data_IF_137040316479
#
_entry.id   IF_137040316479
#
_cell.length_a   1.000
_cell.length_b   1.000
_cell.length_c   1.000
_cell.angle_alpha   90.00
_cell.angle_beta   90.00
_cell.angle_gamma   90.00
#
_symmetry.space_group_name_H-M   'P 1'
#
loop_
_entity.id
_entity.type
_entity.pdbx_description
1 polymer ?
#
# COMPACT_ATOMS: atom_id res chain seq x y z
N UNK A 1 -20.61 -11.66 -24.91
CA UNK A 1 -21.94 -11.18 -24.34
C UNK A 1 -22.60 -12.03 -23.68
N UNK A 2 -23.32 -13.24 -24.76
CA UNK A 2 -24.47 -13.97 -23.70
C UNK A 2 -23.44 -14.73 -22.86
N UNK A 3 -22.14 -15.13 -22.33
CA UNK A 3 -21.40 -15.45 -20.86
C UNK A 3 -22.22 -14.59 -19.68
N UNK A 4 -22.05 -13.36 -19.61
CA UNK A 4 -22.13 -11.97 -19.07
C UNK A 4 -23.33 -12.03 -18.74
N UNK A 5 -24.56 -12.26 -19.72
CA UNK A 5 -26.31 -12.19 -18.72
C UNK A 5 -26.17 -13.63 -18.01
N UNK A 6 -25.38 -14.63 -18.57
CA UNK A 6 -25.65 -15.94 -17.75
C UNK A 6 -24.88 -15.72 -16.18
N UNK A 7 -23.68 -15.32 -15.94
CA UNK A 7 -22.61 -15.46 -14.44
C UNK A 7 -23.46 -13.98 -13.80
N UNK A 8 -23.62 -14.59 -12.46
CA UNK A 8 -23.82 -14.01 -11.27
C UNK A 8 -23.07 -12.65 -10.59
N UNK A 9 -21.98 -12.34 -11.68
CA UNK A 9 -21.00 -11.18 -11.85
C UNK A 9 -19.58 -11.73 -13.21
N UNK A 10 -18.44 -10.17 -12.77
CA UNK A 10 -17.53 -11.07 -14.04
C UNK A 10 -16.73 -10.42 -13.16
N UNK A 11 -15.01 -10.82 -13.58
CA UNK A 11 -14.13 -10.04 -12.97
C UNK A 11 -13.50 -9.50 -14.39
N UNK A 12 -13.13 -8.22 -14.94
CA UNK A 12 -12.56 -7.83 -15.95
C UNK A 12 -11.17 -7.37 -15.81
N UNK A 13 -10.52 -8.54 -16.07
CA UNK A 13 -8.66 -7.92 -16.43
C UNK A 13 -8.71 -7.42 -17.65
N UNK A 14 -7.59 -5.86 -17.54
CA UNK A 14 -7.41 -5.55 -18.49
C UNK A 14 -5.59 -5.54 -18.52
N UNK A 15 -5.31 -5.34 -19.69
CA UNK A 15 -3.66 -5.40 -19.99
C UNK A 15 -3.38 -4.29 -19.55
N UNK A 16 -4.02 -2.90 -19.69
CA UNK A 16 -3.42 -1.65 -19.74
C UNK A 16 -3.18 -1.67 -18.11
N UNK A 17 -3.91 -1.76 -17.24
CA UNK A 17 -3.62 -1.71 -15.93
C UNK A 17 -2.59 -3.20 -15.40
N UNK A 18 -2.91 -4.54 -16.33
CA UNK A 18 -1.13 -5.58 -16.24
C UNK A 18 0.01 -4.51 -16.36
N UNK A 19 0.32 -3.82 -17.58
CA UNK A 19 1.39 -3.19 -17.51
C UNK A 19 1.61 -2.08 -17.10
N UNK A 20 0.62 -1.02 -16.53
CA UNK A 20 0.89 -0.22 -15.46
C UNK A 20 1.26 -0.74 -14.00
N UNK A 21 1.37 -1.81 -13.62
CA UNK A 21 1.71 -2.70 -12.40
C UNK A 21 0.92 -2.69 -11.14
N UNK A 22 -0.77 -2.71 -11.85
CA UNK A 22 -1.84 -2.91 -11.05
C UNK A 22 -1.41 -4.59 -10.60
N UNK A 23 -1.54 -5.54 -10.07
CA UNK A 23 -1.62 -6.77 -10.10
C UNK A 23 -1.93 -7.27 -8.60
N UNK A 24 -3.25 -8.09 -8.74
CA UNK A 24 -4.38 -7.93 -9.94
C UNK A 24 -4.48 -7.29 -10.50
N UNK A 25 -4.79 -7.49 -11.70
CA UNK A 25 -5.42 -6.27 -13.00
C UNK A 25 -6.61 -6.24 -12.90
N UNK A 26 -7.28 -6.40 -12.05
CA UNK A 26 -9.18 -6.05 -12.18
C UNK A 26 -9.72 -4.31 -12.09
N UNK A 27 -9.86 -4.65 -13.18
CA UNK A 27 -10.44 -3.61 -13.18
C UNK A 27 -11.97 -3.12 -12.48
N UNK A 28 -11.63 -2.47 -11.33
CA UNK A 28 -13.37 -2.46 -10.47
C UNK A 28 -14.26 -1.65 -11.22
N UNK A 29 -14.57 -0.92 -11.60
CA UNK A 29 -15.50 0.18 -12.43
C UNK A 29 -16.51 -1.27 -13.27
N UNK A 30 -15.58 -1.82 -14.15
CA UNK A 30 -16.76 -2.63 -14.91
C UNK A 30 -16.80 -4.31 -14.32
N UNK A 31 -16.28 -4.52 -13.79
CA UNK A 31 -15.98 -5.52 -12.62
C UNK A 31 -17.37 -5.61 -11.80
N UNK A 32 -18.23 -6.84 -11.58
CA UNK A 32 -19.77 -6.77 -11.08
C UNK A 32 -19.55 -7.66 -9.71
N UNK A 33 -20.50 -8.23 -8.80
CA UNK A 33 -21.16 -8.82 -8.46
C UNK A 33 -22.32 -8.67 -8.01
N UNK A 34 -23.26 -9.77 -8.52
CA UNK A 34 -24.49 -9.77 -8.67
C UNK A 34 -24.95 -10.05 -6.67
N UNK A 35 -23.99 -10.85 -6.54
CA UNK A 35 -25.03 -11.35 -5.25
C UNK A 35 -24.21 -9.95 -4.00
N UNK A 36 -22.81 -9.49 -4.28
CA UNK A 36 -22.31 -7.94 -3.51
C UNK A 36 -22.25 -8.67 -2.04
N UNK A 37 -22.69 -7.69 -1.55
CA UNK A 37 -22.45 -7.67 0.45
C UNK A 37 -23.24 -9.29 1.29
N UNK A 38 -23.58 -10.10 0.78
CA UNK A 38 -24.40 -11.03 1.04
C UNK A 38 -23.41 -12.02 0.96
N UNK A 39 -21.99 -11.79 0.02
CA UNK A 39 -21.01 -13.42 0.40
C UNK A 39 -19.76 -12.53 1.11
N UNK A 40 -20.03 -11.56 1.88
CA UNK A 40 -18.91 -10.92 2.46
C UNK A 40 -19.14 -11.00 4.08
N UNK A 41 -18.29 -11.62 5.01
CA UNK A 41 -18.28 -11.32 6.33
C UNK A 41 -18.67 -10.19 6.75
N UNK A 42 -19.69 -9.87 7.84
CA UNK A 42 -19.77 -8.11 8.18
C UNK A 42 -18.77 -7.10 8.47
N UNK A 43 -16.95 -7.53 9.22
CA UNK A 43 -15.77 -6.73 8.85
C UNK A 43 -15.54 -6.43 7.16
N UNK A 44 -15.80 -7.54 6.71
CA UNK A 44 -15.54 -6.76 5.02
C UNK A 44 -16.43 -6.24 4.36
N UNK A 45 -17.47 -6.21 4.65
CA UNK A 45 -18.64 -5.45 4.22
C UNK A 45 -18.76 -4.07 4.61
N UNK A 46 -18.35 -3.24 6.37
CA UNK A 46 -18.03 -2.47 6.60
C UNK A 46 -17.13 -1.67 6.39
N UNK A 47 -15.55 -2.21 5.73
CA UNK A 47 -14.85 -1.76 4.67
C UNK A 47 -14.47 -1.55 3.51
N UNK A 48 -14.94 -2.35 2.66
CA UNK A 48 -15.05 -2.76 1.09
C UNK A 48 -16.41 -1.45 0.86
N UNK A 49 -17.38 -0.94 1.52
CA UNK A 49 -19.00 -0.67 1.63
C UNK A 49 -18.73 0.67 0.99
N UNK A 50 -17.67 1.55 1.24
CA UNK A 50 -16.83 2.69 0.93
C UNK A 50 -15.80 2.82 -0.33
N UNK A 51 -15.16 1.74 -0.36
CA UNK A 51 -13.92 1.56 -1.01
C UNK A 51 -14.72 1.38 -2.74
N UNK A 52 -15.07 0.81 -3.09
CA UNK A 52 -15.93 1.23 -4.49
C UNK A 52 -16.03 2.54 -4.59
N UNK A 53 -16.67 3.42 -3.98
CA UNK A 53 -17.05 4.18 -4.08
C UNK A 53 -15.98 5.69 -4.36
N UNK A 54 -15.03 4.94 -3.43
CA UNK A 54 -13.94 5.86 -2.90
C UNK A 54 -12.79 5.30 -4.43
N UNK A 55 -12.73 4.26 -4.94
CA UNK A 55 -11.73 4.16 -6.24
C UNK A 55 -12.53 4.43 -7.51
N UNK A 56 -13.96 4.74 -7.33
CA UNK A 56 -14.39 5.26 -8.75
C UNK A 56 -14.40 6.86 -8.52
N UNK A 57 -14.13 7.93 -7.51
CA UNK A 57 -14.05 8.93 -7.58
C UNK A 57 -12.52 9.56 -7.64
N UNK A 58 -11.75 8.31 -7.13
CA UNK A 58 -10.59 8.60 -7.01
C UNK A 58 -10.04 8.13 -9.12
N UNK A 59 -10.52 7.78 -10.11
CA UNK A 59 -10.65 7.45 -11.30
C UNK A 59 -10.95 8.51 -12.26
N UNK A 60 -12.02 8.97 -11.62
CA UNK A 60 -12.37 9.87 -11.82
C UNK A 60 -11.74 11.44 -11.77
N UNK A 61 -11.36 11.91 -10.71
CA UNK A 61 -10.55 12.60 -10.42
C UNK A 61 -9.11 12.19 -11.34
N UNK A 62 -8.41 11.12 -11.00
CA UNK A 62 -7.29 10.84 -12.06
C UNK A 62 -7.28 11.70 -13.28
N UNK A 63 -8.23 11.00 -13.90
CA UNK A 63 -8.78 11.33 -15.60
C UNK A 63 -8.73 13.62 -15.54
N UNK A 64 -9.45 13.56 -14.43
CA UNK A 64 -9.44 14.71 -14.60
C UNK A 64 -8.27 15.86 -14.06
N UNK A 65 -7.72 15.47 -13.23
CA UNK A 65 -5.92 15.77 -12.99
C UNK A 65 -4.93 15.82 -13.87
N UNK A 66 -5.41 15.09 -15.33
CA UNK A 66 -4.54 14.83 -15.96
C UNK A 66 -4.73 16.00 -17.30
N UNK A 67 -5.82 16.96 -17.09
CA UNK A 67 -6.24 18.38 -18.12
C UNK A 67 -6.41 19.30 -17.20
N UNK A 68 -6.13 19.86 -16.13
CA UNK A 68 -6.03 20.70 -15.20
C UNK A 68 -5.18 20.94 -14.74
N UNK A 69 -4.67 22.12 -14.43
CA UNK A 69 -3.49 22.53 -14.11
C UNK A 69 -3.41 23.21 -12.76
N UNK A 70 -4.50 23.28 -12.03
CA UNK A 70 -4.71 23.84 -10.45
C UNK A 70 -5.44 22.56 -9.46
N UNK A 71 -4.92 21.91 -8.94
CA UNK A 71 -5.92 20.89 -8.28
C UNK A 71 -6.38 21.35 -6.72
N UNK A 72 -7.26 21.86 -6.31
CA UNK A 72 -7.77 21.91 -4.74
C UNK A 72 -6.99 20.81 -3.94
N UNK A 73 -7.01 21.41 -2.74
CA UNK A 73 -5.97 20.99 -1.31
C UNK A 73 -7.30 19.25 -1.46
N UNK A 74 -8.53 19.17 -1.47
CA UNK A 74 -9.39 18.58 -0.77
C UNK A 74 -9.09 17.22 -2.33
N UNK A 75 -9.11 17.94 -3.38
CA UNK A 75 -8.90 16.70 -4.63
C UNK A 75 -7.26 16.04 -4.65
N UNK A 76 -6.41 16.89 -3.87
CA UNK A 76 -4.80 16.51 -4.51
C UNK A 76 -5.16 15.27 -2.53
N UNK A 77 -5.37 15.29 -1.42
CA UNK A 77 -5.76 14.62 -0.39
C UNK A 77 -6.56 13.25 -0.62
N UNK A 78 -7.46 13.46 -1.73
CA UNK A 78 -8.58 12.44 -2.35
C UNK A 78 -7.82 11.55 -3.38
N UNK A 79 -7.07 12.56 -4.55
CA UNK A 79 -5.82 11.25 -5.24
C UNK A 79 -5.00 11.01 -4.54
N UNK A 80 -4.16 11.33 -3.31
CA UNK A 80 -3.33 10.83 -2.51
C UNK A 80 -3.70 9.49 -1.55
N UNK A 81 -5.37 9.28 -1.07
CA UNK A 81 -5.76 8.64 -1.05
C UNK A 81 -6.07 7.21 -1.88
N UNK A 82 -6.38 7.51 -2.94
CA UNK A 82 -6.85 6.88 -4.03
C UNK A 82 -5.67 6.06 -4.39
N UNK A 83 -4.89 6.98 -4.50
CA UNK A 83 -3.01 6.43 -5.16
C UNK A 83 -2.94 4.95 -4.15
N UNK A 84 -3.35 5.56 -2.45
CA UNK A 84 -2.56 4.43 -1.72
C UNK A 84 -3.72 3.06 -1.68
N UNK A 85 -4.84 3.36 -1.65
CA UNK A 85 -5.92 2.20 -1.56
C UNK A 85 -5.46 1.56 -3.24
N UNK A 86 -5.19 1.98 -3.77
CA UNK A 86 -4.61 1.35 -5.28
C UNK A 86 -3.51 0.70 -5.12
N UNK A 87 -2.50 0.76 -4.28
CA UNK A 87 -1.28 0.30 -4.36
C UNK A 87 -1.31 -0.52 -2.71
N UNK A 88 -2.33 -0.63 -1.90
CA UNK A 88 -2.75 -1.61 -0.99
C UNK A 88 -3.17 -3.13 -1.72
N UNK A 89 -4.25 -2.84 -2.58
CA UNK A 89 -4.79 -3.53 -3.11
C UNK A 89 -3.66 -4.57 -4.30
N UNK A 90 -2.65 -4.16 -4.19
CA UNK A 90 -1.71 -4.70 -5.27
C UNK A 90 -0.63 -5.74 -4.49
N UNK A 91 -0.90 -7.31 -5.06
CA UNK A 91 -0.96 -8.96 -4.52
C UNK A 91 0.13 -9.39 -5.14
N UNK A 92 1.15 -9.80 -4.69
CA UNK A 92 1.89 -10.97 -5.44
C UNK A 92 1.74 -12.18 -5.62
N UNK A 93 1.82 -12.70 -7.20
CA UNK A 93 1.68 -13.71 -7.12
C UNK A 93 1.94 -14.81 -5.85
N UNK A 94 0.52 -16.06 -5.85
CA UNK A 94 0.87 -17.42 -4.95
C UNK A 94 1.01 -17.25 -3.60
N UNK A 95 0.90 -15.71 -3.15
CA UNK A 95 0.57 -15.16 -1.87
C UNK A 95 -0.79 -14.68 -1.48
N UNK A 96 -1.55 -15.95 -1.36
CA UNK A 96 -2.43 -15.60 -0.45
C UNK A 96 -2.63 -14.69 0.55
N UNK A 97 -3.81 -13.97 0.92
CA UNK A 97 -3.91 -12.92 2.40
C UNK A 97 -5.37 -13.73 2.97
N UNK A 98 -4.98 -13.74 3.96
CA UNK A 98 -6.36 -14.00 5.12
C UNK A 98 -7.63 -12.83 4.56
N UNK A 99 -8.51 -13.15 4.92
CA UNK A 99 -9.77 -12.20 5.18
C UNK A 99 -9.46 -11.38 6.24
N UNK A 100 -9.12 -11.69 7.27
CA UNK A 100 -8.35 -10.46 8.36
C UNK A 100 -7.52 -9.37 8.23
N UNK A 101 -6.08 -10.23 7.39
CA UNK A 101 -5.65 -9.39 7.11
C UNK A 101 -6.28 -7.83 6.16
N UNK A 102 -6.61 -8.49 4.76
CA UNK A 102 -7.49 -8.04 4.25
C UNK A 102 -8.25 -7.22 4.64
N UNK A 103 -9.15 -7.17 5.53
CA UNK A 103 -9.86 -6.04 6.24
C UNK A 103 -8.67 -4.82 7.13
N UNK A 104 -8.00 -5.53 7.80
CA UNK A 104 -6.42 -4.14 8.53
C UNK A 104 -6.10 -3.53 7.42
N UNK A 105 -5.84 -3.88 6.70
CA UNK A 105 -5.29 -3.19 5.40
C UNK A 105 -6.15 -2.10 4.99
N UNK A 106 -7.05 -2.55 4.61
CA UNK A 106 -8.31 -1.46 4.08
C UNK A 106 -8.60 -0.63 4.92
N UNK A 107 -8.43 -1.33 6.72
CA UNK A 107 -8.96 0.32 7.21
C UNK A 107 -8.25 0.97 7.70
N UNK A 108 -6.63 0.77 7.95
CA UNK A 108 -5.52 0.98 7.95
C UNK A 108 -5.50 2.52 6.93
N UNK A 109 -6.03 2.33 5.65
CA UNK A 109 -5.94 3.53 4.69
C UNK A 109 -7.20 4.28 5.14
N UNK A 110 -8.24 3.23 5.08
CA UNK A 110 -9.45 4.27 5.38
C UNK A 110 -9.36 5.43 6.69
N UNK A 111 -8.84 5.25 7.39
CA UNK A 111 -8.89 5.88 8.47
C UNK A 111 -7.75 6.87 8.51
N UNK A 112 -6.53 7.00 7.71
CA UNK A 112 -5.96 7.57 6.98
C UNK A 112 -4.37 7.63 7.76
N UNK A 113 -4.19 6.57 7.84
CA UNK A 113 -2.89 5.96 8.98
C UNK A 113 -1.87 5.99 8.15
N UNK A 114 -1.86 6.18 6.60
CA UNK A 114 -0.87 6.17 5.90
C UNK A 114 -0.78 7.38 5.29
N UNK A 115 -1.45 8.46 5.14
CA UNK A 115 -1.63 9.62 4.51
C UNK A 115 -0.28 10.41 4.52
N UNK A 116 0.44 10.19 5.54
CA UNK A 116 1.76 10.59 5.67
C UNK A 116 3.31 10.10 4.95
N UNK A 117 2.59 8.42 4.18
CA UNK A 117 3.47 7.70 4.12
C UNK A 117 3.47 7.73 2.57
N UNK A 118 4.73 7.89 1.94
CA UNK A 118 4.74 7.56 0.27
C UNK A 118 4.69 6.02 -0.34
N UNK A 119 4.15 6.55 -1.23
CA UNK A 119 3.39 5.72 -2.22
C UNK A 119 4.33 4.54 -2.12
N UNK A 120 5.50 4.33 -2.61
CA UNK A 120 6.38 3.24 -2.38
C UNK A 120 6.39 2.71 -1.25
N UNK A 121 6.48 3.19 -0.16
CA UNK A 121 6.58 2.66 1.54
C UNK A 121 5.17 1.82 1.96
N UNK A 122 3.80 2.18 1.16
CA UNK A 122 2.83 1.22 2.03
C UNK A 122 2.67 -0.27 1.82
N UNK A 123 3.20 -0.97 0.55
CA UNK A 123 3.33 -2.61 0.96
C UNK A 123 4.10 -2.87 1.60
N UNK A 124 5.18 -2.23 1.84
CA UNK A 124 6.08 -2.71 3.25
C UNK A 124 5.53 -2.02 4.30
N UNK A 125 5.02 -0.76 4.26
CA UNK A 125 4.02 -0.82 5.44
C UNK A 125 3.19 -2.12 6.11
N UNK A 126 2.40 -2.28 4.88
CA UNK A 126 1.51 -3.40 5.07
C UNK A 126 1.95 -4.47 5.30
N UNK A 127 2.70 -5.03 4.94
CA UNK A 127 3.48 -6.07 5.07
C UNK A 127 4.14 -6.02 7.05
N UNK A 128 4.86 -5.06 7.57
CA UNK A 128 5.19 -4.35 8.52
C UNK A 128 4.09 -4.86 9.52
N UNK A 129 3.14 -4.06 9.17
CA UNK A 129 1.88 -3.88 9.94
C UNK A 129 1.21 -5.42 10.39
N UNK A 130 1.41 -6.47 9.23
CA UNK A 130 0.23 -7.31 9.85
C UNK A 130 1.58 -8.40 10.71
N UNK A 131 2.69 -8.16 10.41
CA UNK A 131 3.79 -8.79 11.36
C UNK A 131 3.44 -8.26 12.25
N UNK A 132 3.67 -7.11 12.78
CA UNK A 132 3.21 -6.24 14.00
C UNK A 132 1.34 -6.78 14.76
N UNK A 133 1.07 -6.72 14.60
CA UNK A 133 -0.22 -6.98 14.56
C UNK A 133 -0.37 -8.59 15.41
N UNK A 134 -0.02 -9.87 14.46
CA UNK A 134 0.27 -10.63 14.36
C UNK A 134 0.98 -11.35 15.81
N UNK A 135 3.02 -10.68 15.77
CA UNK A 135 3.20 -10.68 16.89
C UNK A 135 3.17 -9.91 18.03
N UNK A 136 1.93 -8.75 18.23
CA UNK A 136 1.98 -8.02 19.83
C UNK A 136 0.53 -8.17 19.54
N UNK A 137 -0.61 -8.02 19.06
CA UNK A 137 -1.97 -7.57 19.05
C UNK A 137 -2.71 -9.13 18.69
N UNK A 138 -1.69 -9.97 19.21
CA UNK A 138 -2.82 -11.40 18.61
C UNK A 138 -4.32 -11.50 19.42
N UNK A 139 -4.98 -10.54 20.41
CA UNK A 139 -6.02 -11.23 21.30
C UNK A 139 -6.74 -10.44 20.33
N UNK A 140 -6.40 -8.82 19.44
CA UNK A 140 -7.59 -8.14 19.14
C UNK A 140 -7.71 -8.95 17.67
N UNK A 141 -6.46 -9.77 16.85
CA UNK A 141 -6.79 -10.50 15.95
C UNK A 141 -7.72 -11.84 16.51
N UNK A 142 -7.68 -12.48 17.45
CA UNK A 142 -8.72 -13.48 17.83
C UNK A 142 -10.37 -12.69 18.03
N UNK A 143 -9.84 -11.62 18.81
CA UNK A 143 -11.41 -11.41 19.00
C UNK A 143 -12.20 -10.98 17.44
N UNK A 144 -11.27 -10.32 16.18
CA UNK A 144 -11.90 -10.04 15.02
C UNK A 144 -12.78 -11.09 14.10
N UNK A 145 -11.81 -12.47 14.58
CA UNK A 145 -12.28 -13.94 13.82
C UNK A 145 -13.34 -14.42 14.62
N UNK A 146 -13.26 -14.07 15.95
CA UNK A 146 -14.59 -14.57 16.74
C UNK A 146 -15.89 -13.74 16.28
N UNK A 147 -15.71 -12.59 16.31
CA UNK A 147 -17.18 -11.69 15.60
C UNK A 147 -17.53 -11.59 14.98
N UNK A 148 -16.13 -11.75 14.02
CA UNK A 148 -16.30 -11.62 12.13
C UNK A 148 -16.92 -10.42 11.80
N UNK A 149 -16.90 -9.42 12.84
CA UNK A 149 -17.42 -7.71 13.03
C UNK A 149 -16.97 -6.98 13.68
N UNK A 150 -16.99 -5.71 12.70
CA UNK A 150 -15.61 -4.88 13.51
C UNK A 150 -16.75 -3.42 14.26
N UNK A 151 -16.86 -4.12 15.42
CA UNK A 151 -17.63 -2.88 16.34
C UNK A 151 -16.96 -2.24 16.90
N UNK A 152 -17.19 -0.41 17.27
CA UNK A 152 -16.76 0.07 17.66
C UNK A 152 -15.33 0.54 18.87
N UNK A 153 -15.20 -0.34 19.93
CA UNK A 153 -14.40 -0.36 20.84
C UNK A 153 -13.11 -1.34 19.90
N UNK A 154 -13.11 -2.35 18.84
CA UNK A 154 -12.24 -3.07 18.05
C UNK A 154 -12.22 -2.01 17.00
N UNK A 155 -12.40 -1.44 16.48
CA UNK A 155 -12.31 -0.10 15.46
C UNK A 155 -11.48 0.71 16.45
N UNK A 156 -11.62 0.95 17.38
CA UNK A 156 -10.84 2.31 18.30
C UNK A 156 -9.55 1.57 18.70
N UNK A 157 -9.93 0.38 19.19
CA UNK A 157 -8.52 -0.47 19.72
C UNK A 157 -7.40 -0.29 18.52
N UNK A 158 -7.80 -1.00 17.37
CA UNK A 158 -7.11 -0.74 16.20
C UNK A 158 -6.86 0.41 15.66
N UNK A 159 -7.53 1.87 15.74
CA UNK A 159 -7.15 2.69 15.69
C UNK A 159 -5.84 3.47 15.76
N UNK A 160 -5.87 2.84 17.65
CA UNK A 160 -4.33 3.61 18.67
C UNK A 160 -3.61 2.41 17.96
N UNK A 161 -3.68 1.72 17.75
CA UNK A 161 -2.68 0.61 17.23
C UNK A 161 -1.97 1.00 15.83
N UNK A 162 -2.90 1.73 15.14
CA UNK A 162 -2.61 2.03 13.94
C UNK A 162 -1.81 3.38 13.63
N UNK A 163 -1.84 4.11 14.33
CA UNK A 163 -1.66 5.30 14.95
C UNK A 163 0.06 5.18 15.48
N UNK A 164 -0.20 4.81 16.77
CA UNK A 164 1.44 3.91 17.17
C UNK A 164 2.20 3.49 16.34
N UNK A 165 1.78 2.39 15.00
CA UNK A 165 2.41 1.78 14.32
C UNK A 165 2.61 2.75 13.38
N UNK A 166 2.24 3.58 12.95
CA UNK A 166 2.58 4.59 11.87
C UNK A 166 3.49 5.42 12.32
N UNK A 167 3.39 6.04 13.56
CA UNK A 167 4.31 6.81 13.94
C UNK A 167 6.01 6.17 14.40
N UNK A 168 6.17 4.92 14.45
CA UNK A 168 7.08 3.88 14.84
C UNK A 168 7.58 3.85 13.30
N UNK A 169 7.16 3.26 12.60
CA UNK A 169 7.05 3.02 11.29
C UNK A 169 7.41 4.48 10.16
N UNK A 170 7.22 5.61 10.46
CA UNK A 170 7.56 6.73 9.74
C UNK A 170 9.62 7.23 10.22
N UNK A 171 9.28 6.87 11.76
CA UNK A 171 10.19 7.15 12.80
C UNK A 171 11.59 6.62 12.04
N UNK A 172 11.50 4.84 11.74
CA UNK A 172 12.10 4.34 11.69
C UNK A 172 12.49 4.22 9.92
N UNK A 173 11.38 4.66 9.14
CA UNK A 173 12.10 5.36 7.36
C UNK A 173 12.64 6.33 7.89
N UNK A 174 12.70 7.50 8.33
CA UNK A 174 13.59 8.78 8.42
C UNK A 174 14.88 8.57 9.04
N UNK A 175 15.00 7.14 9.70
CA UNK A 175 16.10 6.66 9.98
C UNK A 175 17.42 6.31 9.18
N UNK A 176 16.71 5.87 7.99
CA UNK A 176 17.40 5.48 6.92
C UNK A 176 17.85 6.62 5.98
N UNK A 177 17.15 6.83 5.56
CA UNK A 177 17.03 8.12 4.44
C UNK A 177 18.37 9.13 4.82
N UNK A 178 18.45 9.08 5.76
CA UNK A 178 19.86 10.22 6.49
C UNK A 178 21.32 9.17 6.31
N UNK A 179 21.16 7.91 5.61
CA UNK A 179 22.36 7.17 5.61
C UNK A 179 22.96 6.87 4.05
N UNK A 180 21.93 7.71 3.05
CA UNK A 180 22.69 7.31 1.75
C UNK A 180 22.81 8.80 1.33
N UNK A 181 24.32 9.66 1.40
CA UNK A 181 24.86 11.05 1.45
C UNK A 181 26.46 10.75 1.55
N UNK A 182 27.64 9.96 1.04
CA UNK A 182 28.70 9.98 1.19
C UNK A 182 29.33 9.35 0.16
N UNK A 183 29.69 9.50 -1.05
CA UNK A 183 30.36 8.76 -2.22
C UNK A 183 31.45 10.02 -2.32
N UNK A 184 32.39 10.24 -1.58
CA UNK A 184 33.60 11.42 -2.23
C UNK A 184 34.30 10.62 -3.20
N UNK A 185 34.29 10.98 -4.18
CA UNK A 185 35.01 10.69 -5.38
C UNK A 185 36.46 10.88 -5.66
N UNK A 186 37.08 9.60 -4.48
CA UNK A 186 38.44 10.69 -4.18
C UNK A 186 39.33 10.29 -5.60
N UNK A 187 39.45 11.16 -6.45
CA UNK A 187 40.25 10.88 -7.59
C UNK A 187 41.62 11.19 -7.35
N UNK A 188 42.30 9.81 -7.62
CA UNK A 188 43.63 9.70 -7.36
C UNK A 188 44.49 10.95 -8.41
N UNK A 189 45.72 11.33 -7.73
CA UNK A 189 46.55 12.47 -8.47
C UNK A 189 47.74 11.42 -8.04
N UNK A 190 48.15 11.86 -9.21
CA UNK A 190 49.74 10.67 -9.13
C UNK A 190 50.60 11.47 -9.10
N UNK A 191 51.26 11.69 -8.18
CA UNK A 191 52.51 12.32 -7.67
C UNK A 191 54.10 10.93 -7.91
N UNK A 192 54.74 11.72 -9.04
CA UNK A 192 55.75 10.83 -9.54
C UNK A 192 56.88 11.31 -8.52
N UNK A 193 57.48 10.38 -7.62
CA UNK A 193 58.71 10.73 -7.06
C UNK A 193 59.55 9.33 -7.38
N UNK A 194 60.33 9.98 -8.72
CA UNK A 194 62.00 9.34 -8.47
C UNK A 194 62.31 10.01 -7.79
N UNK A 195 63.05 9.31 -6.90
CA UNK A 195 64.63 9.79 -6.10
C UNK A 195 64.98 8.54 -5.64
N UNK A 196 66.18 8.24 -6.48
CA UNK A 196 67.46 7.43 -5.91
C UNK A 196 67.50 6.53 -4.37
N UNK A 197 68.02 5.33 -4.81
CA UNK A 197 68.95 5.40 -4.14
C UNK A 197 69.39 3.71 -4.03
N UNK A 198 70.69 3.31 -5.21
CA UNK A 198 71.94 2.06 -4.57
C UNK A 198 71.37 0.61 -4.32
N UNK A 199 72.00 0.20 -4.94
CA UNK A 199 72.74 -1.15 -4.55
C UNK A 199 72.63 -2.10 -5.48
N UNK A 200 74.06 -2.85 -5.94
CA UNK A 200 74.64 -3.73 -6.18
C UNK A 200 74.57 -4.63 -7.26
N UNK A 201 75.55 -5.22 -8.11
CA UNK A 201 75.86 -6.25 -8.31
C UNK A 201 75.30 -7.08 -9.73
N UNK A 202 75.99 -6.25 -11.03
CA UNK A 202 77.51 -7.31 -12.01
C UNK A 202 78.06 -6.52 -12.87
#
# INVERSE_FOLDING_TARGET
>A
TNCISITDGQIIIKTDLFNSGIRPAVNVGISVSRVGGAAQIKAMKKVAGTLRLDLAQYREMQAFAQFGSDLDAATQAQLARGERLVEILKQDQYQPMNVFEQVLSILAVNMGHTDDLDVSQIRTFEKALHQHLKANHKDVLDQLREKKALDDEITGKLDVIFGDFAAEFLAGVTSVSSGSGSHSNGAGKLEGNKGAHSGAAA
#
